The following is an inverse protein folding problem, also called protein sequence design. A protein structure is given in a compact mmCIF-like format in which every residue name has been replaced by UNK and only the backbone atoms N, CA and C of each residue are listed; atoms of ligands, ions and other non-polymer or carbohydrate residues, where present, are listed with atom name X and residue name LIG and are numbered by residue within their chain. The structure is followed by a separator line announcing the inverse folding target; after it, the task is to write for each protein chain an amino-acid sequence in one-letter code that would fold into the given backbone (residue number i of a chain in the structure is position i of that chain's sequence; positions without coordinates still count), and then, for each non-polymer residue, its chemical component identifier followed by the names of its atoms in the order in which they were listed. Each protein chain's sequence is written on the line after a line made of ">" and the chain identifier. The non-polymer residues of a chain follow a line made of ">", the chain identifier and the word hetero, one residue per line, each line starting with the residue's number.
data_IF_554348088969
#
_entry.id   IF_554348088969
#
_cell.length_a   1.000
_cell.length_b   1.000
_cell.length_c   1.000
_cell.angle_alpha   90.00
_cell.angle_beta   90.00
_cell.angle_gamma   90.00
#
_symmetry.space_group_name_H-M   'P 1'
#
loop_
_entity.id
_entity.type
_entity.pdbx_description
1 polymer ?
#
# COMPACT_ATOMS: atom_id res chain seq x y z
N UNK A 1 -54.95 9.31 -6.34
CA UNK A 1 -53.36 10.01 -5.84
C UNK A 1 -52.67 8.77 -6.24
N UNK A 2 -51.64 9.04 -7.15
CA UNK A 2 -51.15 8.22 -7.53
C UNK A 2 -49.90 7.91 -7.13
N UNK A 3 -49.71 7.31 -6.11
CA UNK A 3 -48.65 6.94 -5.47
C UNK A 3 -47.75 5.17 -5.55
N UNK A 4 -47.65 5.41 -7.08
CA UNK A 4 -47.18 4.28 -7.45
C UNK A 4 -46.02 5.11 -8.69
N UNK A 5 -44.77 4.78 -8.22
CA UNK A 5 -43.60 4.95 -9.02
C UNK A 5 -42.68 5.88 -8.11
N UNK A 6 -42.55 6.89 -7.23
CA UNK A 6 -41.08 7.12 -6.24
C UNK A 6 -40.55 5.88 -5.51
N UNK A 7 -41.37 5.16 -5.38
CA UNK A 7 -40.57 3.87 -4.13
C UNK A 7 -39.68 3.12 -5.04
N UNK A 8 -40.34 3.22 -6.53
CA UNK A 8 -39.16 2.04 -7.60
C UNK A 8 -38.27 2.58 -7.66
N UNK A 9 -38.42 4.02 -8.14
CA UNK A 9 -36.80 5.04 -8.01
C UNK A 9 -35.95 5.30 -6.98
N UNK A 10 -36.60 5.35 -5.78
CA UNK A 10 -35.77 5.42 -4.63
C UNK A 10 -34.97 4.16 -4.40
N UNK A 11 -35.66 3.10 -4.77
CA UNK A 11 -35.27 1.34 -4.74
C UNK A 11 -33.93 0.92 -5.74
N UNK A 12 -34.09 1.62 -6.76
CA UNK A 12 -33.24 1.89 -7.61
C UNK A 12 -31.62 2.38 -7.74
N UNK A 13 -32.22 3.69 -6.99
CA UNK A 13 -30.89 4.67 -6.62
C UNK A 13 -30.45 3.99 -5.62
N UNK A 14 -30.94 3.19 -4.36
CA UNK A 14 -30.07 2.59 -3.66
C UNK A 14 -29.28 1.47 -4.18
N UNK A 15 -30.03 0.80 -5.05
CA UNK A 15 -29.19 -0.18 -5.64
C UNK A 15 -27.66 0.12 -6.47
N UNK A 16 -28.04 1.43 -6.91
CA UNK A 16 -26.87 1.65 -7.55
C UNK A 16 -25.81 2.72 -6.84
N UNK A 17 -26.06 2.49 -5.64
CA UNK A 17 -25.01 2.85 -4.44
C UNK A 17 -24.15 1.79 -3.46
N UNK A 18 -24.55 0.70 -4.13
CA UNK A 18 -23.79 -0.74 -3.14
C UNK A 18 -23.35 -1.07 -4.27
N UNK A 19 -23.04 -0.28 -5.57
CA UNK A 19 -22.20 -1.49 -6.78
C UNK A 19 -20.46 -0.52 -7.38
N UNK A 20 -20.04 -0.03 -6.13
CA UNK A 20 -18.87 0.59 -6.34
C UNK A 20 -17.77 -0.07 -5.79
N UNK A 21 -18.07 -1.55 -4.87
CA UNK A 21 -17.13 -2.78 -4.23
C UNK A 21 -16.37 -2.91 -5.87
N UNK A 22 -15.21 -3.31 -6.58
CA UNK A 22 -14.42 -3.83 -7.27
C UNK A 22 -14.53 -5.26 -6.78
N UNK A 23 -15.28 -6.09 -7.35
CA UNK A 23 -15.62 -7.15 -6.89
C UNK A 23 -14.50 -8.22 -6.26
N UNK A 24 -13.42 -8.10 -7.67
CA UNK A 24 -12.14 -8.16 -8.17
C UNK A 24 -10.91 -8.40 -6.68
N UNK A 25 -11.34 -7.36 -5.96
CA UNK A 25 -10.31 -6.51 -5.00
C UNK A 25 -11.01 -7.67 -3.80
N UNK A 26 -10.21 -8.64 -2.99
CA UNK A 26 -10.35 -8.93 -1.79
C UNK A 26 -9.70 -7.70 -0.43
N UNK A 27 -10.34 -7.02 0.19
CA UNK A 27 -9.88 -6.23 1.35
C UNK A 27 -9.12 -7.12 2.44
N UNK A 28 -7.74 -6.35 2.92
CA UNK A 28 -6.46 -7.15 3.16
C UNK A 28 -7.27 -7.33 4.72
N UNK A 29 -8.17 -6.60 5.48
CA UNK A 29 -8.39 -7.42 6.50
C UNK A 29 -9.50 -7.61 7.05
N UNK A 30 -9.79 -8.80 6.05
CA UNK A 30 -9.88 -9.86 6.27
C UNK A 30 -9.03 -10.85 6.49
N UNK A 31 -8.30 -10.70 6.20
CA UNK A 31 -7.00 -11.67 6.95
C UNK A 31 -6.26 -11.59 7.85
N UNK A 32 -6.97 -10.29 8.41
CA UNK A 32 -6.28 -9.43 9.62
C UNK A 32 -5.99 -10.40 11.06
N UNK A 33 -7.22 -10.92 11.25
CA UNK A 33 -7.85 -11.96 12.16
C UNK A 33 -6.78 -13.36 12.47
N UNK A 34 -6.59 -13.85 11.20
CA UNK A 34 -6.18 -15.28 10.83
C UNK A 34 -4.32 -15.54 10.50
N UNK A 35 -4.09 -14.15 9.87
CA UNK A 35 -2.25 -14.23 10.04
C UNK A 35 -1.92 -13.25 11.14
N UNK A 36 -0.73 -14.83 11.39
CA UNK A 36 0.16 -14.45 12.47
C UNK A 36 1.11 -13.34 12.40
N UNK A 37 1.33 -12.73 13.41
CA UNK A 37 2.08 -11.47 13.19
C UNK A 37 3.30 -11.62 13.03
N UNK A 38 3.85 -10.46 11.96
CA UNK A 38 5.30 -10.47 11.43
C UNK A 38 6.07 -9.61 11.99
N UNK A 39 7.60 -9.39 12.56
CA UNK A 39 7.61 -7.95 13.11
C UNK A 39 8.68 -7.04 12.04
N UNK A 40 8.12 -6.39 11.90
CA UNK A 40 9.07 -5.29 10.92
C UNK A 40 8.78 -4.16 11.41
N UNK A 41 9.44 -3.94 12.85
CA UNK A 41 9.50 -2.85 13.50
C UNK A 41 10.86 -1.97 12.69
N UNK A 42 11.49 -2.44 11.87
CA UNK A 42 12.63 -2.30 11.67
C UNK A 42 12.90 -1.56 9.89
N UNK A 43 11.21 -1.99 9.19
CA UNK A 43 11.23 -1.68 8.27
C UNK A 43 11.07 -0.13 7.52
N UNK A 44 12.00 -0.33 6.48
CA UNK A 44 12.70 1.12 5.93
C UNK A 44 13.19 1.23 4.59
N UNK A 45 12.91 2.15 4.02
CA UNK A 45 13.70 2.50 2.77
C UNK A 45 14.61 3.44 2.71
N UNK A 46 16.06 2.92 3.16
CA UNK A 46 16.41 4.08 2.68
C UNK A 46 16.99 5.38 3.95
N UNK A 47 16.92 4.35 5.39
CA UNK A 47 16.73 5.10 6.68
C UNK A 47 15.42 5.86 6.87
N UNK A 48 14.06 5.89 5.68
CA UNK A 48 13.30 6.70 5.99
C UNK A 48 11.38 5.24 6.48
N UNK A 49 11.66 5.28 7.63
CA UNK A 49 10.22 4.79 7.78
C UNK A 49 9.42 5.00 8.16
N UNK A 50 7.95 4.56 8.71
CA UNK A 50 6.74 4.83 8.82
C UNK A 50 6.65 5.33 10.38
N UNK A 51 6.26 6.67 10.21
CA UNK A 51 6.26 7.34 10.79
C UNK A 51 7.32 8.75 11.51
N UNK A 52 8.34 8.55 10.21
CA UNK A 52 9.64 9.75 10.46
C UNK A 52 8.50 10.66 9.64
N UNK A 53 9.71 12.30 9.93
CA UNK A 53 8.92 13.40 9.37
C UNK A 53 9.63 13.64 7.74
N UNK A 54 8.64 14.57 6.96
CA UNK A 54 8.44 14.93 5.67
C UNK A 54 10.21 15.07 5.58
N UNK A 55 10.72 15.86 7.05
CA UNK A 55 12.00 16.39 6.50
C UNK A 55 12.78 15.40 6.70
N UNK A 56 12.50 13.97 7.01
CA UNK A 56 13.90 12.76 7.02
C UNK A 56 13.64 12.38 5.58
N UNK A 57 12.63 12.05 5.23
CA UNK A 57 12.79 11.88 3.35
C UNK A 57 13.65 12.09 2.24
N UNK A 58 13.79 13.82 2.52
CA UNK A 58 14.74 14.11 1.82
C UNK A 58 16.26 14.17 2.33
N UNK A 59 16.49 13.86 3.25
CA UNK A 59 17.69 14.15 3.92
C UNK A 59 18.43 12.75 4.10
N UNK A 60 17.29 11.88 4.56
CA UNK A 60 17.66 10.55 3.69
C UNK A 60 18.27 9.60 2.72
N UNK A 61 17.19 10.31 1.85
CA UNK A 61 17.24 10.03 0.12
C UNK A 61 18.92 10.52 -0.11
N UNK A 62 18.95 11.52 0.54
CA UNK A 62 20.06 13.00 -0.07
C UNK A 62 19.36 13.26 -1.14
N UNK A 63 18.65 13.46 -1.37
CA UNK A 63 17.60 14.09 -2.62
C UNK A 63 16.27 14.94 -2.57
N UNK A 64 15.89 15.73 -2.93
CA UNK A 64 14.20 16.57 -2.58
C UNK A 64 13.61 15.64 -3.68
N UNK A 65 12.46 15.83 -3.47
CA UNK A 65 11.23 15.00 -4.28
C UNK A 65 10.95 15.71 -5.69
N UNK A 66 11.16 14.55 -6.62
CA UNK A 66 11.18 15.59 -7.98
C UNK A 66 9.38 15.93 -8.24
N UNK A 67 8.50 15.19 -7.70
CA UNK A 67 6.77 15.83 -7.86
C UNK A 67 6.27 15.92 -6.61
N UNK A 68 5.62 16.52 -5.86
CA UNK A 68 4.95 16.77 -4.76
C UNK A 68 3.70 17.10 -5.42
N UNK A 69 2.67 16.38 -4.62
CA UNK A 69 1.65 16.45 -5.15
C UNK A 69 0.52 16.56 -3.55
N UNK A 70 -0.39 17.77 -3.84
CA UNK A 70 -1.18 17.79 -2.18
C UNK A 70 -2.87 17.47 -2.93
N UNK A 71 -3.37 16.48 -1.85
CA UNK A 71 -4.85 16.50 -1.67
C UNK A 71 -5.16 17.16 -0.77
N UNK A 72 -6.07 17.41 -0.81
CA UNK A 72 -6.99 18.32 0.05
C UNK A 72 -7.95 17.89 1.43
N UNK A 73 -8.85 16.87 1.01
CA UNK A 73 -9.61 15.86 1.31
C UNK A 73 -9.82 14.31 0.90
N UNK A 74 -9.25 13.46 2.18
CA UNK A 74 -8.82 13.94 3.43
C UNK A 74 -6.97 14.63 3.26
N UNK A 75 -6.63 15.41 3.82
CA UNK A 75 -5.51 16.16 3.82
C UNK A 75 -4.24 15.16 3.79
N UNK A 76 -3.28 15.18 2.76
CA UNK A 76 -1.87 14.46 2.81
C UNK A 76 -1.29 15.08 1.52
N UNK A 77 0.07 14.71 1.69
CA UNK A 77 0.97 15.11 0.72
C UNK A 77 1.94 14.49 -0.11
N UNK A 78 1.98 13.71 -1.26
CA UNK A 78 2.49 12.51 -1.78
C UNK A 78 3.97 13.40 -2.61
N UNK A 79 5.16 12.76 -1.93
CA UNK A 79 6.59 13.13 -2.35
C UNK A 79 6.81 11.73 -3.19
N UNK A 80 6.98 12.37 -4.44
CA UNK A 80 7.58 11.21 -5.72
C UNK A 80 9.00 11.66 -5.96
N UNK A 81 9.39 10.38 -6.05
CA UNK A 81 11.38 10.51 -6.73
C UNK A 81 11.27 9.30 -8.12
N UNK A 82 11.22 9.91 -9.01
CA UNK A 82 11.76 8.75 -10.40
C UNK A 82 11.49 9.67 -11.54
N UNK A 83 10.94 9.21 -12.38
CA UNK A 83 11.38 9.69 -14.32
C UNK A 83 9.72 10.90 -14.27
N UNK A 84 8.85 9.90 -13.73
CA UNK A 84 7.26 10.84 -13.53
C UNK A 84 6.13 10.64 -12.43
N UNK A 85 5.32 11.11 -12.45
CA UNK A 85 3.87 10.40 -11.51
C UNK A 85 3.58 8.79 -11.94
N UNK A 86 3.46 8.88 -12.61
CA UNK A 86 2.98 7.41 -13.07
C UNK A 86 4.53 6.00 -13.41
N UNK A 87 5.50 7.06 -13.76
CA UNK A 87 7.09 6.14 -13.86
C UNK A 87 7.63 6.48 -12.15
N UNK A 88 7.38 6.48 -11.34
CA UNK A 88 8.36 6.51 -10.38
C UNK A 88 8.72 5.84 -9.92
N UNK A 89 10.41 5.74 -9.01
CA UNK A 89 10.95 5.01 -8.14
C UNK A 89 10.40 4.50 -6.95
N UNK A 90 10.52 5.76 -6.20
CA UNK A 90 9.52 5.06 -5.00
C UNK A 90 8.21 6.50 -4.32
N UNK A 91 7.37 6.65 -4.32
CA UNK A 91 6.82 7.52 -3.57
C UNK A 91 6.42 7.60 -1.78
N UNK A 92 6.51 8.43 -1.23
CA UNK A 92 5.73 8.59 0.46
C UNK A 92 4.55 9.23 0.41
N UNK A 93 3.93 8.53 1.04
CA UNK A 93 2.61 9.54 1.22
C UNK A 93 2.79 9.89 2.92
N UNK A 94 2.61 10.87 3.31
CA UNK A 94 2.60 12.22 4.52
C UNK A 94 1.37 12.59 4.73
N UNK A 95 1.03 12.64 6.04
CA UNK A 95 -0.19 12.91 6.77
C UNK A 95 0.61 13.28 8.23
N UNK A 96 0.41 14.21 8.43
CA UNK A 96 0.23 15.30 9.45
C UNK A 96 1.96 15.35 10.14
N UNK A 97 2.38 15.57 8.70
CA UNK A 97 3.67 16.08 8.59
C UNK A 97 4.64 14.45 9.11
N UNK A 98 4.07 13.08 8.50
CA UNK A 98 4.51 12.00 9.20
C UNK A 98 4.51 11.10 8.14
N UNK A 99 5.41 10.18 7.39
CA UNK A 99 5.29 9.34 6.24
C UNK A 99 4.21 8.25 6.84
N UNK A 100 3.07 8.52 6.19
CA UNK A 100 1.70 7.18 6.58
C UNK A 100 1.87 5.95 5.63
N UNK A 101 2.71 6.18 4.48
CA UNK A 101 2.92 4.57 3.61
C UNK A 101 4.24 5.40 2.88
N UNK A 102 4.85 4.10 2.19
CA UNK A 102 5.56 4.41 0.88
C UNK A 102 5.58 3.32 0.08
N UNK A 103 5.18 3.24 -1.71
CA UNK A 103 5.42 2.43 -2.18
C UNK A 103 7.07 2.40 -3.07
N UNK A 104 7.39 1.34 -3.44
CA UNK A 104 8.45 0.89 -4.31
C UNK A 104 8.06 0.36 -5.49
N UNK A 105 8.63 0.83 -6.91
CA UNK A 105 8.01 0.87 -7.78
C UNK A 105 9.38 0.38 -8.54
N UNK A 106 10.26 0.45 -8.90
CA UNK A 106 11.57 0.33 -8.95
C UNK A 106 12.69 -0.40 -8.34
N UNK A 107 13.67 -1.11 -9.15
CA UNK A 107 14.86 -1.76 -8.59
C UNK A 107 15.96 -0.94 -7.82
N UNK A 108 15.73 0.28 -7.50
CA UNK A 108 16.58 1.40 -7.14
C UNK A 108 17.01 0.72 -5.70
N UNK A 109 15.76 0.53 -5.13
CA UNK A 109 15.17 0.48 -3.94
C UNK A 109 14.52 -0.80 -3.10
N UNK A 110 15.25 -1.26 -2.17
CA UNK A 110 14.85 -2.32 -1.46
C UNK A 110 13.96 -2.30 -0.05
N UNK A 111 13.65 -3.85 0.35
CA UNK A 111 12.75 -3.30 1.68
C UNK A 111 14.38 -3.48 2.54
N UNK A 112 13.96 -3.46 3.92
CA UNK A 112 15.19 -3.56 4.88
C UNK A 112 15.91 -4.78 5.06
N UNK A 113 14.92 -5.77 4.98
CA UNK A 113 15.61 -7.22 4.22
C UNK A 113 15.86 -7.46 2.83
N UNK A 114 16.25 -6.35 2.42
CA UNK A 114 16.71 -6.50 0.43
C UNK A 114 15.76 -6.71 -0.11
N UNK A 115 14.37 -7.16 0.08
CA UNK A 115 13.72 -7.24 -0.92
C UNK A 115 13.07 -5.95 -2.08
N UNK A 116 13.11 -6.70 -3.71
CA UNK A 116 13.34 -5.45 -4.42
C UNK A 116 12.03 -5.88 -5.80
N UNK A 117 11.67 -4.85 -6.18
CA UNK A 117 11.38 -5.56 -7.55
C UNK A 117 11.74 -6.18 -8.57
N UNK A 118 11.68 -7.31 -9.09
CA UNK A 118 12.04 -8.79 -9.82
C UNK A 118 12.52 -9.65 -9.35
N UNK A 119 12.22 -9.44 -7.59
CA UNK A 119 12.73 -10.89 -6.81
C UNK A 119 11.68 -11.55 -7.08
N UNK A 120 11.55 -13.60 -6.47
CA UNK A 120 10.66 -13.92 -6.74
C UNK A 120 9.48 -13.86 -5.25
N UNK A 121 8.62 -14.29 -5.19
CA UNK A 121 7.70 -14.94 -4.61
C UNK A 121 8.56 -15.62 -3.10
N UNK A 122 9.46 -16.43 -3.69
CA UNK A 122 10.00 -17.16 -2.58
C UNK A 122 11.24 -16.72 -1.94
N UNK A 123 11.63 -15.54 -2.29
CA UNK A 123 12.80 -14.39 -1.84
C UNK A 123 12.13 -13.78 -0.85
N UNK A 124 10.67 -13.33 -1.21
CA UNK A 124 10.03 -12.66 -0.08
C UNK A 124 9.71 -13.36 1.01
N UNK A 125 8.99 -14.87 0.69
CA UNK A 125 9.00 -16.02 1.75
C UNK A 125 10.37 -16.21 2.59
N UNK A 126 10.86 -16.11 1.80
CA UNK A 126 12.71 -16.52 2.78
C UNK A 126 12.98 -15.37 3.62
N UNK A 127 12.46 -14.27 3.32
CA UNK A 127 12.97 -13.61 4.07
C UNK A 127 12.24 -12.93 5.01
N UNK A 128 10.77 -13.19 4.79
CA UNK A 128 9.45 -12.30 6.30
C UNK A 128 9.03 -13.71 6.61
N UNK A 129 9.62 -14.95 6.17
CA UNK A 129 8.99 -16.33 6.77
C UNK A 129 7.49 -16.71 5.95
N UNK A 130 6.81 -18.10 7.08
CA UNK A 130 5.80 -18.22 6.36
C UNK A 130 4.07 -17.90 6.95
N UNK A 131 4.25 -16.11 7.35
CA UNK A 131 3.08 -15.84 8.38
C UNK A 131 2.72 -14.68 7.26
N UNK A 132 2.37 -15.27 6.04
CA UNK A 132 1.95 -14.65 5.09
C UNK A 132 0.41 -14.42 5.11
N UNK A 133 -0.20 -13.71 4.41
CA UNK A 133 -1.65 -13.62 3.94
C UNK A 133 -1.51 -13.61 2.46
N UNK A 134 -2.02 -14.03 1.42
CA UNK A 134 -2.21 -13.98 -0.23
C UNK A 134 -3.64 -13.41 0.17
N UNK A 135 -3.59 -12.39 -1.62
CA UNK A 135 -5.08 -11.66 -1.62
C UNK A 135 -4.57 -11.51 -2.88
N UNK A 136 -5.80 -11.64 -3.64
CA UNK A 136 -5.94 -10.88 -5.38
C UNK A 136 -6.58 -9.16 -5.17
N UNK A 137 -5.67 -8.71 -5.79
CA UNK A 137 -5.62 -7.05 -6.02
C UNK A 137 -5.81 -6.76 -7.32
N UNK A 138 -6.86 -6.26 -8.00
CA UNK A 138 -7.00 -6.12 -9.50
C UNK A 138 -6.35 -6.85 -10.21
N UNK A 139 -6.43 -8.12 -10.25
CA UNK A 139 -5.69 -8.98 -10.81
C UNK A 139 -4.18 -9.74 -10.37
N UNK A 140 -3.90 -9.16 -9.63
CA UNK A 140 -2.16 -9.06 -8.97
C UNK A 140 -2.33 -10.35 -7.89
N UNK A 141 -1.84 -11.34 -7.59
CA UNK A 141 -1.56 -11.91 -6.34
C UNK A 141 -0.85 -10.84 -5.63
N UNK A 142 -1.10 -10.82 -4.32
CA UNK A 142 -0.83 -10.01 -3.30
C UNK A 142 -0.47 -11.01 -2.46
N UNK A 143 1.11 -10.81 -1.84
CA UNK A 143 1.88 -11.56 -0.46
C UNK A 143 2.13 -10.34 0.47
N UNK A 144 1.19 -10.65 1.68
CA UNK A 144 1.61 -9.57 2.51
C UNK A 144 1.30 -10.10 4.00
N UNK A 145 2.25 -9.18 4.71
CA UNK A 145 2.70 -9.49 6.48
C UNK A 145 1.89 -8.11 6.98
N UNK A 146 1.46 -8.93 8.46
CA UNK A 146 0.97 -7.82 9.35
C UNK A 146 2.31 -7.89 10.82
N UNK A 147 2.09 -6.15 10.52
CA UNK A 147 2.88 -6.20 12.75
C UNK A 147 1.81 -5.76 13.25
N UNK A 148 1.40 -6.45 13.78
CA UNK A 148 0.20 -6.37 14.72
C UNK A 148 0.28 -5.65 15.98
N UNK A 149 1.55 -5.41 16.58
CA UNK A 149 2.33 -4.96 17.48
C UNK A 149 2.30 -3.31 17.47
N UNK A 150 3.20 -3.30 16.00
CA UNK A 150 3.30 -1.82 15.70
C UNK A 150 2.24 -0.90 14.68
N UNK A 151 1.42 -1.79 14.25
CA UNK A 151 0.39 -1.55 13.59
C UNK A 151 1.02 -1.06 12.21
N UNK A 152 1.62 -2.10 11.26
CA UNK A 152 2.72 -2.13 9.84
C UNK A 152 1.60 -3.24 9.14
N UNK A 153 1.61 -3.11 8.19
CA UNK A 153 1.27 -3.76 7.16
C UNK A 153 2.50 -3.51 5.77
N UNK A 154 2.77 -4.78 5.74
CA UNK A 154 3.78 -4.55 3.79
C UNK A 154 3.60 -5.45 3.08
N UNK A 155 2.98 -5.10 1.54
CA UNK A 155 2.07 -6.25 0.62
C UNK A 155 3.58 -5.99 -0.52
N UNK A 156 3.60 -7.41 -1.14
CA UNK A 156 4.32 -7.73 -2.92
C UNK A 156 3.27 -7.70 -3.53
N UNK A 157 3.07 -6.73 -4.62
CA UNK A 157 2.04 -7.00 -5.54
C UNK A 157 2.97 -8.20 -6.48
N UNK A 158 2.00 -9.16 -6.81
CA UNK A 158 3.55 -10.39 -7.84
C UNK A 158 2.53 -10.05 -8.99
N UNK A 159 3.87 -9.57 -10.17
CA UNK A 159 3.34 -10.17 -11.80
C UNK A 159 3.13 -12.15 -12.16
N UNK A 160 2.57 -11.74 -13.16
CA UNK A 160 2.14 -13.50 -13.70
C UNK A 160 3.14 -14.64 -13.72
N UNK A 161 4.77 -14.25 -13.17
CA UNK A 161 6.07 -15.20 -13.48
C UNK A 161 6.41 -15.33 -11.58
N UNK A 162 5.13 -14.24 -10.90
CA UNK A 162 5.32 -14.65 -9.56
C UNK A 162 6.71 -13.79 -9.18
N UNK A 163 7.12 -12.70 -9.78
CA UNK A 163 8.03 -11.82 -9.60
C UNK A 163 7.15 -10.09 -9.10
N UNK A 164 7.79 -9.47 -7.79
CA UNK A 164 7.49 -8.68 -7.47
C UNK A 164 7.46 -7.67 -7.95
N UNK A 165 5.99 -7.05 -8.80
CA UNK A 165 5.82 -5.88 -9.42
C UNK A 165 5.97 -4.28 -8.50
N UNK A 166 5.65 -4.70 -7.25
CA UNK A 166 5.86 -3.14 -6.16
C UNK A 166 5.70 -3.65 -4.99
N UNK A 167 6.30 -2.65 -4.00
CA UNK A 167 6.46 -3.19 -2.41
C UNK A 167 5.32 -1.82 -1.95
N UNK A 168 4.70 -2.34 -1.10
CA UNK A 168 3.78 -1.72 -0.23
C UNK A 168 3.61 -1.44 1.16
N UNK A 169 4.58 -0.31 1.52
CA UNK A 169 4.56 -0.54 3.62
C UNK A 169 3.52 0.78 3.64
N UNK A 170 2.93 0.36 4.45
CA UNK A 170 1.71 1.37 5.35
C UNK A 170 1.69 1.12 6.84
N UNK A 171 0.96 2.19 7.56
CA UNK A 171 0.57 2.14 8.85
C UNK A 171 -0.63 1.72 8.62
N UNK A 172 -1.33 0.96 9.43
CA UNK A 172 -2.89 0.58 9.52
C UNK A 172 -3.44 1.05 10.31
N UNK A 173 -4.79 1.41 9.69
CA UNK A 173 -5.57 2.36 10.80
C UNK A 173 -6.26 1.62 11.53
N UNK A 174 -6.61 1.76 12.62
CA UNK A 174 -7.54 1.16 13.92
C UNK A 174 -8.71 1.19 13.43
#
# INVERSE_FOLDING_TARGET
>A
MRIKNYFVFIFLLVLLLVASCDPSSTPKEKYYSSTKSTNLQSENVKAVSIGRSKYDVASCLRKKPKFIEVTEQPPYTTYIYGKSTEKYDVEFKIVDNKVSRYYLLSDKYATEKGIHTGDSKKDVIRAYGENYYEREDTGATIVGYFDKNHKFNIEFSLDDKDKVGGILVQKMNN
#
